data_IF_707085158787
#
_entry.id   IF_707085158787
#
_cell.length_a   1.000
_cell.length_b   1.000
_cell.length_c   1.000
_cell.angle_alpha   90.00
_cell.angle_beta   90.00
_cell.angle_gamma   90.00
#
_symmetry.space_group_name_H-M   'P 1'
#
loop_
_entity.id
_entity.type
_entity.pdbx_description
1 polymer ?
#
# COMPACT_ATOMS: atom_id res chain seq x y z
N UNK A 1 41.12 -44.46 -120.57
CA UNK A 1 40.78 -45.28 -119.62
C UNK A 1 41.40 -45.41 -118.27
N UNK A 2 42.92 -45.31 -117.91
CA UNK A 2 43.79 -45.15 -117.55
C UNK A 2 43.78 -44.05 -116.30
N UNK A 3 43.38 -42.67 -117.03
CA UNK A 3 43.34 -41.43 -116.17
C UNK A 3 41.87 -41.18 -114.88
N UNK A 4 40.83 -41.87 -115.29
CA UNK A 4 39.75 -42.44 -114.55
C UNK A 4 39.67 -43.40 -113.39
N UNK A 5 40.81 -44.04 -113.68
CA UNK A 5 40.79 -44.99 -112.86
C UNK A 5 42.03 -44.69 -111.43
N UNK A 6 42.88 -43.67 -111.89
CA UNK A 6 43.84 -42.51 -110.86
C UNK A 6 43.46 -41.84 -110.11
N UNK A 7 41.91 -41.30 -110.75
CA UNK A 7 41.19 -40.26 -110.14
C UNK A 7 39.89 -40.92 -109.22
N UNK A 8 39.39 -42.34 -109.40
CA UNK A 8 38.63 -43.15 -108.51
C UNK A 8 39.71 -43.33 -107.37
N UNK A 9 40.86 -44.11 -107.37
CA UNK A 9 41.93 -44.62 -106.07
C UNK A 9 41.94 -43.55 -105.56
N UNK A 10 42.19 -42.02 -105.73
CA UNK A 10 42.67 -40.62 -105.32
C UNK A 10 41.36 -40.54 -104.34
N UNK A 11 40.27 -40.94 -105.00
CA UNK A 11 38.51 -40.54 -104.25
C UNK A 11 38.35 -41.17 -103.12
N UNK A 12 38.66 -42.39 -103.56
CA UNK A 12 38.87 -43.70 -102.52
C UNK A 12 39.19 -43.36 -101.03
N UNK A 13 40.76 -42.97 -101.75
CA UNK A 13 41.65 -42.72 -100.23
C UNK A 13 40.99 -41.39 -99.57
N UNK A 14 40.60 -40.36 -99.93
CA UNK A 14 40.17 -39.46 -99.45
C UNK A 14 38.95 -39.56 -98.92
N UNK A 15 37.76 -40.77 -99.07
CA UNK A 15 36.62 -41.27 -98.69
C UNK A 15 36.56 -41.73 -97.52
N UNK A 16 37.92 -42.71 -97.63
CA UNK A 16 38.61 -43.74 -96.50
C UNK A 16 38.79 -42.55 -95.13
N UNK A 17 39.89 -42.04 -95.42
CA UNK A 17 40.34 -40.49 -94.53
C UNK A 17 38.92 -40.26 -93.65
N UNK A 18 38.47 -39.47 -94.58
CA UNK A 18 36.82 -38.61 -93.99
C UNK A 18 36.03 -39.48 -93.13
N UNK A 19 35.83 -40.96 -93.36
CA UNK A 19 35.52 -42.04 -92.87
C UNK A 19 36.04 -42.50 -91.94
N UNK A 20 37.17 -42.26 -91.08
CA UNK A 20 37.75 -42.39 -90.50
C UNK A 20 37.68 -41.28 -89.45
N UNK A 21 37.85 -40.00 -89.57
CA UNK A 21 37.51 -38.62 -89.10
C UNK A 21 36.13 -38.53 -88.36
N UNK A 22 35.11 -38.97 -89.53
CA UNK A 22 33.78 -38.74 -89.46
C UNK A 22 33.34 -39.89 -87.92
N UNK A 23 34.10 -40.89 -88.08
CA UNK A 23 34.16 -42.10 -86.91
C UNK A 23 34.93 -41.70 -85.91
N UNK A 24 35.92 -40.60 -85.60
CA UNK A 24 36.93 -40.33 -84.27
C UNK A 24 35.65 -39.11 -83.83
N UNK A 25 35.03 -38.25 -84.66
CA UNK A 25 33.98 -37.21 -84.46
C UNK A 25 32.87 -37.82 -83.52
N UNK A 26 31.95 -38.75 -84.00
CA UNK A 26 31.20 -39.84 -83.69
C UNK A 26 31.28 -40.04 -82.45
N UNK A 27 32.55 -40.03 -81.66
CA UNK A 27 32.82 -41.16 -80.57
C UNK A 27 33.18 -40.28 -79.68
N UNK A 28 33.87 -38.89 -79.97
CA UNK A 28 34.11 -37.68 -78.88
C UNK A 28 32.36 -37.07 -78.66
N UNK A 29 31.64 -37.07 -80.23
CA UNK A 29 30.16 -36.59 -79.85
C UNK A 29 29.08 -37.48 -78.68
N UNK A 30 29.65 -39.07 -78.80
CA UNK A 30 28.72 -39.50 -77.65
C UNK A 30 29.57 -39.53 -76.61
N UNK A 31 30.69 -39.30 -76.24
CA UNK A 31 31.23 -39.46 -74.99
C UNK A 31 30.89 -37.87 -74.21
N UNK A 32 30.98 -36.45 -74.73
CA UNK A 32 31.05 -35.57 -74.50
C UNK A 32 29.41 -35.55 -74.49
N UNK A 33 28.32 -36.60 -74.92
CA UNK A 33 26.80 -36.23 -74.32
C UNK A 33 26.52 -37.10 -73.45
N UNK A 34 27.66 -38.27 -72.70
CA UNK A 34 27.30 -39.02 -71.96
C UNK A 34 27.53 -38.52 -70.70
N UNK A 35 28.83 -37.32 -70.64
CA UNK A 35 29.62 -36.79 -69.90
C UNK A 35 28.58 -35.66 -69.03
N UNK A 36 28.06 -34.64 -70.46
CA UNK A 36 26.91 -33.99 -70.19
C UNK A 36 25.99 -34.49 -69.37
N UNK A 37 25.28 -35.47 -69.71
CA UNK A 37 24.35 -36.19 -69.46
C UNK A 37 24.66 -36.77 -67.78
N UNK A 38 25.65 -36.80 -67.45
CA UNK A 38 25.86 -37.94 -65.98
C UNK A 38 26.39 -36.61 -65.68
N UNK A 39 26.63 -35.32 -66.35
CA UNK A 39 26.80 -34.12 -65.29
C UNK A 39 25.11 -33.65 -64.75
N UNK A 40 24.41 -33.45 -65.74
CA UNK A 40 23.17 -33.27 -65.49
C UNK A 40 22.46 -33.85 -64.27
N UNK A 41 22.81 -34.98 -64.25
CA UNK A 41 22.23 -36.26 -63.53
C UNK A 41 23.03 -35.87 -62.08
N UNK A 42 23.64 -35.95 -61.67
CA UNK A 42 24.89 -35.29 -60.59
C UNK A 42 23.51 -34.56 -59.95
N UNK A 43 24.20 -32.72 -60.66
CA UNK A 43 23.27 -31.45 -60.16
C UNK A 43 22.23 -31.59 -59.58
N UNK A 44 21.21 -32.31 -60.44
CA UNK A 44 20.05 -33.16 -60.27
C UNK A 44 19.69 -33.59 -58.79
N UNK A 45 20.70 -34.32 -58.81
CA UNK A 45 20.64 -34.87 -57.29
C UNK A 45 21.26 -34.38 -56.53
N UNK A 46 22.03 -33.59 -56.41
CA UNK A 46 22.65 -32.68 -55.40
C UNK A 46 21.36 -31.76 -55.20
N UNK A 47 20.63 -30.92 -55.61
CA UNK A 47 19.82 -29.85 -55.90
C UNK A 47 18.41 -30.85 -55.21
N UNK A 48 17.90 -31.77 -55.03
CA UNK A 48 17.23 -32.78 -54.83
C UNK A 48 17.84 -33.04 -53.43
N UNK A 49 18.64 -33.23 -52.77
CA UNK A 49 19.32 -33.46 -51.28
C UNK A 49 19.23 -32.01 -50.57
N UNK A 50 19.49 -31.24 -51.38
CA UNK A 50 19.22 -29.76 -50.42
C UNK A 50 17.92 -29.49 -50.78
N UNK A 51 17.38 -29.40 -51.45
CA UNK A 51 15.90 -28.95 -51.17
C UNK A 51 15.24 -30.00 -49.81
N UNK A 52 15.38 -30.97 -49.87
CA UNK A 52 15.17 -32.27 -48.81
C UNK A 52 15.89 -31.89 -47.66
N UNK A 53 16.93 -31.53 -47.50
CA UNK A 53 17.35 -31.06 -46.51
C UNK A 53 16.82 -29.87 -45.81
N UNK A 54 16.76 -28.91 -46.55
CA UNK A 54 16.28 -27.25 -46.02
C UNK A 54 14.45 -27.67 -45.74
N UNK A 55 14.12 -28.83 -46.36
CA UNK A 55 12.68 -29.12 -45.89
C UNK A 55 12.44 -29.54 -44.49
N UNK A 56 13.49 -30.59 -44.50
CA UNK A 56 13.23 -31.06 -42.72
C UNK A 56 14.08 -29.96 -41.53
N UNK A 57 14.89 -29.39 -42.12
CA UNK A 57 15.00 -28.30 -41.44
C UNK A 57 13.60 -27.15 -40.93
N UNK A 58 12.99 -27.00 -42.36
CA UNK A 58 12.04 -25.99 -41.97
C UNK A 58 11.06 -26.95 -40.92
N UNK A 59 10.30 -28.08 -41.12
CA UNK A 59 9.85 -29.00 -40.23
C UNK A 59 10.30 -28.82 -39.06
N UNK A 60 11.14 -29.29 -38.59
CA UNK A 60 11.84 -29.11 -37.50
C UNK A 60 11.60 -27.49 -36.52
N UNK A 61 12.11 -26.54 -37.28
CA UNK A 61 11.43 -25.15 -36.06
C UNK A 61 10.11 -24.86 -36.40
N UNK A 62 9.19 -25.62 -37.48
CA UNK A 62 7.73 -25.38 -37.34
C UNK A 62 7.08 -26.20 -35.66
N UNK A 63 7.68 -27.58 -35.87
CA UNK A 63 7.79 -28.34 -34.49
C UNK A 63 7.65 -27.92 -33.17
N UNK A 64 9.27 -27.20 -33.45
CA UNK A 64 9.59 -26.61 -32.41
C UNK A 64 8.61 -25.47 -31.92
N UNK A 65 8.58 -24.61 -33.07
CA UNK A 65 7.35 -23.20 -32.75
C UNK A 65 5.85 -23.97 -32.42
N UNK A 66 5.39 -24.56 -32.83
CA UNK A 66 4.12 -25.39 -32.25
C UNK A 66 4.09 -25.71 -31.07
N UNK A 67 4.90 -26.12 -30.58
CA UNK A 67 5.53 -26.77 -29.08
C UNK A 67 6.01 -25.86 -28.06
N UNK A 68 6.60 -24.84 -28.39
CA UNK A 68 6.56 -23.34 -27.56
C UNK A 68 5.39 -22.60 -27.79
N UNK A 69 4.38 -22.55 -28.45
CA UNK A 69 3.19 -22.01 -28.73
C UNK A 69 2.87 -22.75 -27.73
N UNK A 70 2.06 -24.01 -27.75
CA UNK A 70 1.47 -24.63 -26.86
C UNK A 70 1.95 -24.45 -25.09
N UNK A 71 3.32 -24.69 -25.20
CA UNK A 71 3.66 -24.68 -23.92
C UNK A 71 3.44 -23.07 -23.18
N UNK A 72 3.57 -21.95 -24.16
CA UNK A 72 2.99 -20.53 -23.46
C UNK A 72 1.65 -20.50 -23.52
N UNK A 73 0.95 -21.25 -24.12
CA UNK A 73 -0.98 -20.66 -24.13
C UNK A 73 -0.92 -21.35 -22.30
N UNK A 74 -0.13 -22.59 -22.19
CA UNK A 74 -0.59 -23.52 -20.92
C UNK A 74 -0.26 -22.52 -19.96
N UNK A 75 0.67 -22.12 -19.95
CA UNK A 75 1.88 -21.64 -18.95
C UNK A 75 0.69 -19.89 -18.23
N UNK A 76 0.39 -19.65 -19.31
CA UNK A 76 -0.11 -18.02 -19.22
C UNK A 76 -2.30 -18.29 -18.90
N UNK A 77 -2.38 -19.51 -19.05
CA UNK A 77 -3.65 -19.76 -18.74
C UNK A 77 -3.50 -20.02 -16.85
N UNK A 78 -2.74 -20.97 -16.82
CA UNK A 78 -2.38 -21.51 -15.40
C UNK A 78 -1.94 -20.15 -14.53
N UNK A 79 -1.61 -18.63 -15.06
CA UNK A 79 -0.79 -17.28 -14.42
C UNK A 79 -2.05 -16.73 -14.15
N UNK A 80 -2.71 -16.75 -15.34
CA UNK A 80 -4.15 -16.26 -14.70
C UNK A 80 -5.18 -16.38 -13.92
N UNK A 81 -5.29 -18.07 -13.85
CA UNK A 81 -5.95 -18.91 -13.20
C UNK A 81 -5.77 -18.48 -11.41
N UNK A 82 -3.91 -18.49 -11.53
CA UNK A 82 -3.24 -18.43 -10.21
C UNK A 82 -3.72 -16.86 -9.61
N UNK A 83 -3.83 -16.36 -10.69
CA UNK A 83 -3.82 -14.78 -10.02
C UNK A 83 -5.34 -14.25 -9.67
N UNK A 84 -6.41 -14.85 -10.68
CA UNK A 84 -7.75 -14.82 -10.13
C UNK A 84 -7.75 -15.25 -8.66
N UNK A 85 -7.30 -16.70 -8.51
CA UNK A 85 -7.58 -17.30 -6.63
C UNK A 85 -6.94 -16.67 -5.53
N UNK A 86 -5.37 -15.75 -6.06
CA UNK A 86 -4.93 -14.62 -5.66
C UNK A 86 -6.44 -13.33 -4.94
N UNK A 87 -6.41 -13.40 -6.00
CA UNK A 87 -7.09 -12.00 -6.06
C UNK A 87 -8.70 -12.29 -5.07
N UNK A 88 -9.07 -13.63 -5.56
CA UNK A 88 -10.41 -13.94 -4.80
C UNK A 88 -10.30 -14.02 -2.99
N UNK A 89 -8.86 -14.70 -2.75
CA UNK A 89 -8.19 -14.92 -1.48
C UNK A 89 -8.25 -13.09 -0.81
N UNK A 90 -7.68 -12.54 -1.47
CA UNK A 90 -7.49 -11.08 -0.87
C UNK A 90 -8.99 -10.47 -0.66
N UNK A 91 -9.67 -10.41 -1.40
CA UNK A 91 -11.28 -10.36 -1.46
C UNK A 91 -11.73 -10.54 0.29
N UNK A 92 -11.37 -12.18 0.49
CA UNK A 92 -12.28 -12.84 1.22
C UNK A 92 -11.77 -12.69 2.94
N UNK A 93 -10.32 -11.83 2.23
CA UNK A 93 -9.53 -11.29 3.90
C UNK A 93 -9.74 -10.46 4.38
N UNK A 94 -9.83 -9.23 3.09
CA UNK A 94 -10.67 -8.32 3.46
C UNK A 94 -11.88 -7.67 3.66
N UNK A 95 -12.55 -8.96 3.15
CA UNK A 95 -14.43 -9.06 3.93
C UNK A 95 -14.49 -10.07 5.15
N UNK A 96 -13.62 -10.56 5.82
CA UNK A 96 -13.61 -11.14 6.91
C UNK A 96 -12.59 -10.03 8.34
N UNK A 97 -11.81 -9.50 8.09
CA UNK A 97 -10.99 -8.50 8.74
C UNK A 97 -11.89 -7.08 8.87
N UNK A 98 -12.27 -6.70 8.07
CA UNK A 98 -12.98 -5.48 8.13
C UNK A 98 -14.29 -5.57 8.98
N UNK A 99 -15.41 -6.36 9.05
CA UNK A 99 -16.61 -6.29 10.16
C UNK A 99 -15.86 -6.64 11.39
N UNK A 100 -15.08 -7.86 11.85
CA UNK A 100 -14.27 -7.60 12.76
C UNK A 100 -13.84 -5.95 13.42
N UNK A 101 -12.86 -5.76 12.60
CA UNK A 101 -12.24 -4.19 13.36
C UNK A 101 -13.39 -3.32 13.45
N UNK A 102 -14.60 -3.32 12.91
CA UNK A 102 -15.74 -2.48 13.32
C UNK A 102 -16.36 -2.93 14.51
N UNK A 103 -16.62 -4.27 14.68
CA UNK A 103 -16.56 -4.31 15.99
C UNK A 103 -15.93 -3.98 16.97
N UNK A 104 -14.95 -4.51 17.23
CA UNK A 104 -14.04 -4.58 17.72
C UNK A 104 -14.02 -2.72 18.65
N UNK A 105 -13.93 -1.76 17.55
CA UNK A 105 -14.51 -0.59 17.62
C UNK A 105 -15.54 -0.08 18.43
N UNK A 106 -16.97 -0.62 18.11
CA UNK A 106 -17.91 -0.74 18.50
C UNK A 106 -17.94 -1.10 20.01
N UNK A 107 -17.22 -2.58 20.44
CA UNK A 107 -17.25 -2.73 21.81
C UNK A 107 -16.56 -1.55 22.88
N UNK A 108 -15.32 -0.42 22.09
CA UNK A 108 -14.01 0.24 22.83
C UNK A 108 -15.41 1.30 23.19
N UNK A 109 -16.34 1.89 22.28
CA UNK A 109 -17.15 3.04 22.28
C UNK A 109 -18.02 2.85 22.88
N UNK A 110 -18.63 1.57 23.48
CA UNK A 110 -19.15 1.57 24.40
C UNK A 110 -18.80 1.43 25.81
N UNK A 111 -17.99 0.91 26.04
CA UNK A 111 -17.74 1.28 27.26
C UNK A 111 -16.84 2.26 27.59
N UNK A 112 -16.57 3.09 26.85
CA UNK A 112 -16.05 4.25 27.00
C UNK A 112 -16.99 5.31 27.27
N UNK A 113 -18.00 5.31 26.65
CA UNK A 113 -19.38 5.44 26.96
C UNK A 113 -20.18 5.23 28.59
N UNK A 114 -19.77 4.11 28.68
CA UNK A 114 -20.29 3.84 30.11
C UNK A 114 -19.54 4.46 31.51
N UNK A 115 -17.91 4.79 31.14
CA UNK A 115 -17.18 5.03 31.61
C UNK A 115 -17.01 6.61 31.95
N UNK A 116 -17.71 7.09 30.78
CA UNK A 116 -17.70 8.64 30.83
C UNK A 116 -19.66 8.66 31.47
N UNK A 117 -19.83 7.90 31.34
CA UNK A 117 -21.64 8.64 32.26
C UNK A 117 -21.40 8.05 33.79
N UNK A 118 -20.55 7.21 33.81
CA UNK A 118 -20.22 6.86 35.22
C UNK A 118 -19.49 8.07 35.72
N UNK A 119 -18.22 8.64 35.28
CA UNK A 119 -17.46 9.68 35.59
C UNK A 119 -18.36 11.00 35.82
N UNK A 120 -19.28 11.51 34.89
CA UNK A 120 -20.08 12.16 34.92
C UNK A 120 -21.14 12.35 36.17
N UNK A 121 -21.84 11.03 36.02
CA UNK A 121 -22.32 11.08 37.41
C UNK A 121 -21.69 11.60 38.83
N UNK A 122 -20.38 11.02 39.30
CA UNK A 122 -19.39 11.44 40.59
C UNK A 122 -19.15 12.30 40.11
N UNK A 123 -18.89 13.45 38.80
CA UNK A 123 -18.12 14.82 39.03
C UNK A 123 -19.51 15.47 39.60
N UNK A 124 -20.93 15.53 38.99
CA UNK A 124 -21.91 16.34 39.56
C UNK A 124 -22.09 16.05 41.07
N UNK A 125 -22.15 14.73 41.37
CA UNK A 125 -22.08 14.41 43.00
C UNK A 125 -21.24 15.23 43.69
N UNK A 126 -19.67 15.17 43.19
CA UNK A 126 -18.85 15.99 44.26
C UNK A 126 -19.30 17.29 43.99
N UNK A 127 -19.58 18.13 42.97
CA UNK A 127 -19.95 19.62 42.43
C UNK A 127 -21.29 19.57 43.59
N UNK A 128 -22.55 19.16 44.01
CA UNK A 128 -23.25 19.11 44.71
C UNK A 128 -22.84 18.55 46.45
N UNK A 129 -21.55 18.28 46.29
CA UNK A 129 -21.41 18.30 47.47
C UNK A 129 -20.34 19.80 47.93
N UNK A 130 -19.46 19.50 47.40
CA UNK A 130 -18.88 21.09 47.18
C UNK A 130 -19.55 22.38 47.31
N UNK A 131 -20.62 22.51 46.65
CA UNK A 131 -21.44 23.51 46.61
C UNK A 131 -22.26 23.57 48.33
N UNK A 132 -22.17 22.10 48.45
CA UNK A 132 -23.45 21.65 50.32
C UNK A 132 -22.14 22.62 51.10
N UNK A 133 -20.51 21.72 50.94
CA UNK A 133 -19.34 22.74 51.72
C UNK A 133 -19.47 23.75 51.61
N UNK A 134 -19.31 24.29 50.90
CA UNK A 134 -19.51 26.34 50.68
C UNK A 134 -20.01 26.51 51.41
N UNK A 135 -21.46 26.34 51.36
CA UNK A 135 -22.65 26.77 52.11
C UNK A 135 -22.79 26.96 53.54
N UNK A 136 -22.25 25.93 54.04
CA UNK A 136 -22.11 25.09 55.11
C UNK A 136 -20.69 26.34 55.97
N UNK A 137 -19.47 26.47 55.44
CA UNK A 137 -18.55 27.29 55.43
C UNK A 137 -18.69 28.95 55.62
N UNK A 138 -19.78 29.44 54.49
CA UNK A 138 -20.32 30.62 54.30
C UNK A 138 -21.17 30.95 55.32
N UNK A 139 -21.61 29.92 56.11
CA UNK A 139 -22.56 30.47 57.33
C UNK A 139 -21.77 30.45 58.43
N UNK A 140 -20.89 29.86 58.56
CA UNK A 140 -19.94 29.95 59.88
C UNK A 140 -19.13 30.77 59.78
N UNK A 141 -18.83 31.83 58.75
CA UNK A 141 -17.92 32.69 58.92
C UNK A 141 -18.59 34.20 58.87
N UNK A 142 -20.02 33.98 58.95
CA UNK A 142 -20.78 35.60 58.72
C UNK A 142 -21.90 35.21 59.84
N UNK A 143 -21.40 34.77 61.32
CA UNK A 143 -21.99 34.78 62.47
C UNK A 143 -22.70 36.12 63.43
N UNK A 144 -21.31 37.28 63.04
CA UNK A 144 -21.57 38.28 63.81
C UNK A 144 -21.05 39.12 62.65
N UNK A 145 -21.98 40.62 62.57
CA UNK A 145 -21.12 41.86 61.83
C UNK A 145 -21.14 43.27 62.76
N UNK A 146 -20.16 43.92 62.23
CA UNK A 146 -20.02 45.19 62.82
C UNK A 146 -21.40 46.45 62.50
N UNK A 147 -21.91 46.74 63.26
CA UNK A 147 -22.89 47.93 63.18
C UNK A 147 -22.44 49.01 63.52
N UNK A 148 -22.82 50.18 63.54
CA UNK A 148 -22.32 51.87 63.47
C UNK A 148 -21.41 52.19 62.36
N UNK A 149 -21.66 53.74 61.98
CA UNK A 149 -20.98 54.43 61.61
C UNK A 149 -19.31 54.58 61.83
N UNK A 150 -18.63 54.41 60.84
CA UNK A 150 -17.20 54.37 60.76
C UNK A 150 -16.30 55.76 61.21
N UNK A 151 -16.97 56.87 62.08
CA UNK A 151 -16.48 57.97 61.87
C UNK A 151 -16.11 57.98 63.64
N UNK A 152 -15.18 59.41 63.24
CA UNK A 152 -14.90 59.09 65.20
C UNK A 152 -16.18 60.35 65.73
N UNK A 153 -16.26 60.10 67.01
CA UNK A 153 -17.29 60.08 67.89
C UNK A 153 -18.62 59.02 67.37
N UNK A 154 -18.82 58.39 67.06
CA UNK A 154 -19.63 57.31 66.87
C UNK A 154 -19.29 56.41 67.52
N UNK A 155 -19.46 55.12 67.90
CA UNK A 155 -19.76 53.72 68.82
C UNK A 155 -19.99 52.98 67.40
N UNK A 156 -19.23 51.86 67.48
CA UNK A 156 -19.32 50.55 67.16
C UNK A 156 -19.69 49.41 67.97
N UNK A 157 -20.73 48.45 67.14
CA UNK A 157 -21.15 47.57 68.05
C UNK A 157 -21.22 45.94 67.42
N UNK A 158 -20.71 44.92 67.95
CA UNK A 158 -20.99 43.68 66.96
C UNK A 158 -22.54 43.32 67.55
N UNK A 159 -22.94 42.74 66.36
CA UNK A 159 -24.39 42.59 66.00
C UNK A 159 -24.73 41.11 65.70
N UNK A 160 -24.93 39.78 66.03
CA UNK A 160 -25.44 38.16 65.12
C UNK A 160 -26.27 38.50 64.19
N UNK A 161 -26.03 37.96 63.15
CA UNK A 161 -26.53 38.33 61.92
C UNK A 161 -27.49 37.08 61.96
N UNK A 162 -27.69 36.05 62.54
CA UNK A 162 -28.20 35.14 63.28
C UNK A 162 -29.02 34.74 64.07
N UNK A 163 -30.33 33.63 64.92
CA UNK A 163 -30.87 33.40 65.93
C UNK A 163 -30.04 32.21 66.07
N UNK A 164 -28.72 32.04 65.62
CA UNK A 164 -27.83 30.70 66.13
C UNK A 164 -26.73 30.89 66.92
N UNK A 165 -26.47 32.04 66.33
CA UNK A 165 -25.16 33.32 66.95
C UNK A 165 -25.27 33.18 68.37
N UNK A 166 -24.22 32.66 69.26
CA UNK A 166 -24.40 32.83 70.70
C UNK A 166 -24.21 34.32 70.72
N UNK A 167 -24.98 34.07 72.37
CA UNK A 167 -24.94 35.40 73.04
C UNK A 167 -23.53 36.01 73.12
N UNK A 168 -22.96 37.20 72.84
CA UNK A 168 -22.18 38.18 73.29
C UNK A 168 -21.36 37.88 74.52
N UNK A 169 -22.10 37.38 75.68
CA UNK A 169 -21.56 37.48 77.06
C UNK A 169 -20.43 36.40 77.33
N UNK A 170 -21.05 35.27 76.06
CA UNK A 170 -20.59 34.00 76.27
C UNK A 170 -19.32 34.29 75.11
N UNK A 171 -19.04 34.91 74.18
CA UNK A 171 -17.67 35.23 73.16
C UNK A 171 -16.51 35.89 74.29
N UNK A 172 -15.39 36.09 73.95
CA UNK A 172 -14.03 36.53 74.31
C UNK A 172 -14.09 37.02 72.85
N UNK A 173 -14.49 38.76 73.19
CA UNK A 173 -13.73 39.95 71.89
C UNK A 173 -12.95 40.70 72.15
N UNK A 174 -12.46 40.71 71.35
CA UNK A 174 -11.08 41.68 71.15
C UNK A 174 -11.28 42.76 70.01
N UNK A 175 -10.62 43.96 70.41
CA UNK A 175 -10.69 45.28 68.95
C UNK A 175 -9.51 45.30 68.87
N UNK A 176 -9.06 45.92 68.09
CA UNK A 176 -7.87 45.88 66.72
C UNK A 176 -7.60 46.58 66.35
N UNK A 177 -7.04 47.66 66.19
CA UNK A 177 -6.73 48.76 65.02
C UNK A 177 -5.51 48.22 64.30
N UNK A 178 -5.65 48.70 62.90
CA UNK A 178 -4.82 48.54 62.32
C UNK A 178 -3.74 49.60 62.32
N UNK A 179 -2.33 49.17 62.38
CA UNK A 179 -1.44 49.96 62.27
C UNK A 179 -0.71 50.73 60.64
N UNK A 180 -0.69 52.21 60.98
CA UNK A 180 -0.58 53.05 59.86
C UNK A 180 0.98 52.31 58.83
N UNK A 181 2.01 51.70 59.74
CA UNK A 181 2.89 51.39 58.97
C UNK A 181 3.37 49.84 58.21
N UNK A 182 1.95 49.30 58.43
CA UNK A 182 2.32 47.55 57.40
C UNK A 182 0.93 46.72 57.78
N UNK A 183 0.17 47.37 57.89
CA UNK A 183 -1.14 46.42 58.01
C UNK A 183 -0.92 45.54 59.27
N UNK A 184 -0.23 45.34 59.88
CA UNK A 184 -1.00 44.72 61.35
C UNK A 184 -1.55 45.49 61.90
N UNK A 185 -2.12 44.01 62.88
CA UNK A 185 -3.39 44.78 64.02
C UNK A 185 -2.66 44.74 65.28
N UNK A 186 -2.62 46.23 65.46
CA UNK A 186 -2.57 46.36 67.29
C UNK A 186 -3.36 46.37 67.60
N UNK A 187 -3.53 45.26 69.07
CA UNK A 187 -3.94 45.38 70.21
C UNK A 187 -4.71 46.54 70.78
N UNK A 188 -6.12 47.08 70.65
CA UNK A 188 -6.43 47.68 71.95
C UNK A 188 -6.73 47.26 73.50
N UNK A 189 -5.76 47.09 74.13
CA UNK A 189 -5.70 46.97 75.53
C UNK A 189 -6.49 48.03 76.26
N UNK A 190 -7.49 47.87 76.71
CA UNK A 190 -8.27 48.19 78.10
C UNK A 190 -9.68 48.22 78.07
N UNK A 191 -9.98 47.76 77.05
CA UNK A 191 -11.95 47.98 76.37
C UNK A 191 -11.92 46.91 76.95
N UNK A 192 -12.36 46.16 77.90
CA UNK A 192 -13.68 45.39 78.26
C UNK A 192 -14.81 46.22 79.15
N UNK A 193 -16.22 46.35 78.55
CA UNK A 193 -16.77 47.34 78.94
C UNK A 193 -17.80 46.92 78.31
N UNK A 194 -18.69 45.59 78.85
CA UNK A 194 -20.36 45.77 79.54
C UNK A 194 -21.33 45.99 78.37
N UNK A 195 -22.38 45.31 77.49
CA UNK A 195 -23.75 45.02 77.03
C UNK A 195 -24.03 46.34 76.03
#
# INVERSE_FOLDING_TARGET
VEALAVQLTQREGELIQEKAEVKKLANFLKQASQDAKKLVDEERAFARAEIENARAAVQRVEEALQEHEKMSRATGKQDLEELMKEVQEARRIIMLHQPSKVMDMEHELCALRIQLAEKSKRSLLLQKELARSKGVKDNLSNLYELDGAETLGSYLRIKPCSDIAPELSKCSIQWYRVSSEGGKKELISGNVLYY
#
